data_IF_150169638588
#
_entry.id   IF_150169638588
#
_cell.length_a   1.000
_cell.length_b   1.000
_cell.length_c   1.000
_cell.angle_alpha   90.00
_cell.angle_beta   90.00
_cell.angle_gamma   90.00
#
_symmetry.space_group_name_H-M   'P 1'
#
loop_
_entity.id
_entity.type
_entity.pdbx_description
1 polymer ?
#
# COMPACT_ATOMS: atom_id res chain seq x y z
N UNK A 1 0.12 -16.07 -9.29
CA UNK A 1 0.80 -16.32 -8.05
C UNK A 1 0.53 -16.11 -6.49
N UNK A 2 0.58 -16.44 -6.05
CA UNK A 2 -0.27 -16.17 -4.47
C UNK A 2 0.62 -15.46 -3.70
N UNK A 3 1.24 -14.39 -3.99
CA UNK A 3 1.70 -13.16 -3.22
C UNK A 3 1.33 -11.63 -3.50
N UNK A 4 1.72 -11.42 -2.06
CA UNK A 4 1.25 -10.08 -2.17
C UNK A 4 2.07 -9.13 -1.24
N UNK A 5 2.03 -7.66 -1.79
CA UNK A 5 3.05 -6.25 -1.19
C UNK A 5 2.25 -5.56 -0.53
N UNK A 6 2.62 -5.18 0.70
CA UNK A 6 2.31 -4.43 1.30
C UNK A 6 3.26 -2.75 1.67
N UNK A 7 2.46 -1.65 2.30
CA UNK A 7 3.53 -0.12 1.79
C UNK A 7 4.00 -0.31 2.60
N UNK A 8 4.33 -1.38 3.97
CA UNK A 8 5.03 -1.04 4.93
C UNK A 8 6.70 -0.57 4.49
N UNK A 9 7.48 0.77 5.42
CA UNK A 9 8.74 0.54 5.29
C UNK A 9 8.99 1.73 4.34
N UNK A 10 8.19 1.67 3.32
CA UNK A 10 8.81 2.77 2.13
C UNK A 10 9.21 3.64 2.34
N UNK A 11 7.80 4.92 3.23
CA UNK A 11 8.29 6.10 3.15
C UNK A 11 9.51 6.22 4.36
N UNK A 12 9.96 5.74 5.03
CA UNK A 12 10.78 5.48 5.66
C UNK A 12 12.40 5.12 5.14
N UNK A 13 12.40 3.58 4.60
CA UNK A 13 13.31 3.84 3.70
C UNK A 13 13.76 4.84 2.63
N UNK A 14 12.92 6.26 2.48
CA UNK A 14 12.89 6.93 1.20
C UNK A 14 12.97 6.71 -0.35
N UNK A 15 11.60 5.87 0.16
CA UNK A 15 10.89 5.43 -1.61
C UNK A 15 10.70 6.61 -1.93
N UNK A 16 10.90 7.16 -3.27
CA UNK A 16 10.47 8.37 -3.72
C UNK A 16 9.00 8.15 -3.78
N UNK A 17 7.96 9.45 -4.23
CA UNK A 17 6.53 8.67 -4.62
C UNK A 17 6.27 8.45 -6.26
N UNK A 18 7.71 8.89 -6.70
CA UNK A 18 7.09 8.51 -8.35
C UNK A 18 7.64 7.17 -8.67
N UNK A 19 8.44 6.58 -7.27
CA UNK A 19 9.01 5.24 -7.91
C UNK A 19 8.13 4.00 -6.77
N UNK A 20 6.87 4.84 -5.92
CA UNK A 20 6.53 4.21 -5.31
C UNK A 20 4.92 3.80 -6.13
N UNK A 21 4.44 5.23 -6.67
CA UNK A 21 3.51 4.95 -7.75
C UNK A 21 3.63 4.14 -9.10
N UNK A 22 5.17 4.39 -9.42
CA UNK A 22 5.35 3.21 -10.82
C UNK A 22 5.23 1.99 -10.39
N UNK A 23 5.80 1.69 -8.98
CA UNK A 23 5.61 0.33 -8.63
C UNK A 23 4.29 -0.09 -8.26
N UNK A 24 3.09 0.27 -7.72
CA UNK A 24 2.28 0.07 -7.62
C UNK A 24 1.48 -0.25 -8.62
N UNK A 25 1.50 0.68 -9.44
CA UNK A 25 0.42 0.71 -11.07
C UNK A 25 1.33 -0.44 -11.91
N UNK A 26 2.11 -0.86 -11.62
CA UNK A 26 2.59 -2.33 -12.36
C UNK A 26 2.44 -3.32 -11.51
N UNK A 27 1.66 -3.45 -10.21
CA UNK A 27 1.19 -4.52 -9.54
C UNK A 27 0.04 -4.82 -9.75
N UNK A 28 -0.18 -6.28 -9.73
CA UNK A 28 -2.02 -6.69 -9.67
C UNK A 28 -2.59 -5.90 -8.78
N UNK A 29 -3.65 -5.27 -8.63
CA UNK A 29 -3.82 -4.26 -8.15
C UNK A 29 -4.60 -4.70 -7.14
N UNK A 30 -5.41 -5.75 -7.18
CA UNK A 30 -6.03 -7.17 -6.18
C UNK A 30 -4.49 -7.12 -4.84
N UNK A 31 -3.54 -7.26 -5.59
CA UNK A 31 -2.22 -7.89 -3.82
C UNK A 31 -1.23 -6.83 -3.91
N UNK A 32 -1.81 -5.14 -3.77
CA UNK A 32 -1.31 -3.99 -2.60
C UNK A 32 -1.88 -4.21 -1.75
N UNK A 33 -1.66 -4.36 -0.99
CA UNK A 33 -1.89 -4.29 0.78
C UNK A 33 -1.61 -2.87 1.66
N UNK A 34 -2.32 -2.53 2.27
CA UNK A 34 -1.58 -1.32 3.05
C UNK A 34 -1.25 -1.97 4.15
N UNK A 35 0.47 -1.19 4.85
CA UNK A 35 0.96 -1.81 6.00
C UNK A 35 1.61 -0.25 6.67
N UNK A 36 1.81 -0.72 7.86
CA UNK A 36 2.45 0.62 8.50
C UNK A 36 4.12 0.30 9.03
N UNK A 37 4.24 -1.08 9.87
CA UNK A 37 4.78 -1.62 10.41
C UNK A 37 5.17 -0.86 11.38
N UNK A 38 3.78 -0.56 12.39
CA UNK A 38 4.13 0.07 13.41
C UNK A 38 4.27 -0.98 14.61
N UNK A 39 5.79 -0.98 15.58
CA UNK A 39 6.16 0.94 16.35
C UNK A 39 7.22 1.45 15.56
N UNK A 40 8.05 0.90 14.47
CA UNK A 40 9.06 0.99 13.98
C UNK A 40 8.59 2.36 12.57
N UNK A 41 8.11 2.75 11.71
CA UNK A 41 7.12 3.81 11.50
C UNK A 41 6.05 4.37 11.78
N UNK A 42 5.82 5.20 12.30
CA UNK A 42 4.95 6.55 12.22
C UNK A 42 3.34 6.22 11.32
N UNK A 43 2.56 5.47 11.91
CA UNK A 43 1.41 5.23 11.14
C UNK A 43 0.85 6.31 10.33
N UNK A 44 0.61 7.88 10.43
CA UNK A 44 0.78 8.50 9.87
C UNK A 44 1.42 8.87 8.82
N UNK A 45 2.10 8.74 9.03
CA UNK A 45 3.63 9.19 7.72
C UNK A 45 3.02 7.70 6.29
N UNK A 46 2.89 6.69 6.59
CA UNK A 46 2.36 5.78 6.23
C UNK A 46 0.78 6.65 5.22
N UNK A 47 -0.12 6.93 5.79
CA UNK A 47 -0.94 7.26 5.29
C UNK A 47 -1.12 8.24 4.38
N UNK A 48 -0.45 9.36 5.26
CA UNK A 48 -0.36 10.54 4.27
C UNK A 48 0.90 10.37 2.82
N UNK A 49 1.62 9.96 2.89
CA UNK A 49 2.47 9.13 2.02
C UNK A 49 1.76 8.83 0.77
N UNK A 50 0.75 7.38 0.96
CA UNK A 50 0.02 6.70 -0.01
C UNK A 50 -0.93 7.57 -0.38
N UNK A 51 -1.86 8.46 -0.13
CA UNK A 51 -2.97 9.43 -0.05
C UNK A 51 -1.83 10.81 -0.85
N UNK A 52 -0.38 11.04 -1.05
CA UNK A 52 0.29 12.06 -1.76
C UNK A 52 0.62 10.75 -3.09
N UNK A 53 0.09 10.08 -3.55
CA UNK A 53 1.04 9.60 -4.81
C UNK A 53 -0.02 9.79 -5.82
N UNK A 54 -0.93 10.02 -5.59
CA UNK A 54 -2.19 10.34 -6.76
C UNK A 54 -2.37 9.36 -7.37
N UNK A 55 -2.82 7.92 -6.35
CA UNK A 55 -3.40 6.84 -7.44
C UNK A 55 -4.76 7.00 -7.88
N UNK A 56 -5.66 6.45 -8.71
CA UNK A 56 -6.69 6.61 -8.36
C UNK A 56 -7.86 5.93 -7.21
N UNK A 57 -9.34 6.64 -6.95
CA UNK A 57 -9.68 6.57 -5.87
C UNK A 57 -9.83 5.31 -5.68
N UNK A 58 -10.26 4.49 -6.06
CA UNK A 58 -10.87 2.90 -6.09
C UNK A 58 -9.37 2.37 -5.82
N UNK A 59 -8.38 2.70 -6.29
CA UNK A 59 -7.21 1.87 -6.08
C UNK A 59 -6.44 2.08 -4.68
N UNK A 60 -7.09 3.49 -4.15
CA UNK A 60 -6.43 4.21 -2.59
C UNK A 60 -7.64 2.88 -2.29
N UNK A 61 -8.92 2.81 -1.92
CA UNK A 61 -9.76 2.34 -1.17
C UNK A 61 -9.19 0.55 -1.09
N UNK A 62 -9.25 -0.13 -2.42
CA UNK A 62 -8.32 -1.37 -2.21
C UNK A 62 -7.28 -1.80 -1.54
N UNK A 63 -6.23 -1.00 -1.55
CA UNK A 63 -4.85 -0.60 -0.83
C UNK A 63 -5.48 -0.43 0.79
N UNK A 64 -6.38 0.49 1.03
CA UNK A 64 -5.93 1.09 2.54
C UNK A 64 -7.37 -0.16 2.83
N UNK A 65 -8.08 -1.19 2.46
CA UNK A 65 -8.57 -1.86 3.07
C UNK A 65 -8.97 -3.60 2.36
N UNK A 66 -9.80 -3.07 0.98
CA UNK A 66 -10.63 -3.70 0.47
C UNK A 66 -9.72 -5.14 -0.06
N UNK A 67 -8.68 -4.89 -0.19
CA UNK A 67 -7.75 -5.82 -0.63
C UNK A 67 -7.59 -6.84 0.58
N UNK A 68 -7.26 -6.24 1.29
CA UNK A 68 -6.99 -7.09 2.78
C UNK A 68 -8.33 -7.58 3.22
N UNK A 69 -9.35 -7.21 2.98
CA UNK A 69 -11.05 -8.00 3.70
C UNK A 69 -11.06 -9.37 2.77
N UNK A 70 -10.61 -8.87 1.63
CA UNK A 70 -10.85 -10.15 0.45
C UNK A 70 -10.07 -11.46 0.58
N UNK A 71 -8.31 -10.94 1.29
CA UNK A 71 -7.54 -12.02 1.31
C UNK A 71 -8.35 -12.46 2.84
N UNK A 72 -8.38 -11.79 3.85
CA UNK A 72 -8.81 -12.56 5.13
C UNK A 72 -10.31 -13.43 5.31
N UNK A 73 -11.08 -12.87 4.14
CA UNK A 73 -12.36 -13.48 3.55
C UNK A 73 -12.36 -14.86 3.33
N UNK A 74 -11.22 -15.16 2.39
CA UNK A 74 -10.67 -16.62 2.23
C UNK A 74 -9.98 -17.56 2.65
N UNK A 75 -9.50 -17.17 4.20
CA UNK A 75 -9.09 -17.63 5.58
C UNK A 75 -9.85 -18.51 6.15
#
# INVERSE_FOLDING_TARGET
KNLWFDTSMGVLEGLSKEKARRIILRHDPEKVLFGTDFPWCDPKMNVDFIRSLGLPDALNEMIFHGNAETLLSCI
#
